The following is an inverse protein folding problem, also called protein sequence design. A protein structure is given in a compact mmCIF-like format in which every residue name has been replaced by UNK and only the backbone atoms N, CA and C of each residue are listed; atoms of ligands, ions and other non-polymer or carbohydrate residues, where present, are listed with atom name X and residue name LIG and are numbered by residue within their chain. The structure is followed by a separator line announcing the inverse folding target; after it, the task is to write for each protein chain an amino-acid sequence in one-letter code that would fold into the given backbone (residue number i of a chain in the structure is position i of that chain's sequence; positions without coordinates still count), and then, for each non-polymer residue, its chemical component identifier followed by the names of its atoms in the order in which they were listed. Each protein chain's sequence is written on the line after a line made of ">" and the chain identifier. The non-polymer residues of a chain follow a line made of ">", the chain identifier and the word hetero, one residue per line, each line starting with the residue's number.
data_IF_565485152290
#
_entry.id   IF_565485152290
#
_cell.length_a   1.000
_cell.length_b   1.000
_cell.length_c   1.000
_cell.angle_alpha   90.00
_cell.angle_beta   90.00
_cell.angle_gamma   90.00
#
_symmetry.space_group_name_H-M   'P 1'
#
loop_
_entity.id
_entity.type
_entity.pdbx_description
1 polymer ?
#
# COMPACT_ATOMS: atom_id res chain seq x y z
N UNK A 1 -24.65 9.01 -4.45
CA UNK A 1 -24.88 7.94 -5.33
C UNK A 1 -26.52 8.23 -5.62
N UNK A 2 -26.54 8.89 -6.78
CA UNK A 2 -27.95 8.65 -7.11
C UNK A 2 -28.41 7.33 -7.39
N UNK A 3 -29.42 6.95 -6.96
CA UNK A 3 -30.01 5.57 -7.37
C UNK A 3 -31.09 5.31 -8.37
N UNK A 4 -31.80 6.71 -9.16
CA UNK A 4 -32.64 6.76 -9.83
C UNK A 4 -33.10 8.21 -10.09
N UNK A 5 -33.47 8.43 -11.29
CA UNK A 5 -33.60 9.51 -11.80
C UNK A 5 -35.45 9.32 -12.36
N UNK A 6 -36.44 10.12 -12.30
CA UNK A 6 -37.79 9.55 -12.50
C UNK A 6 -38.39 10.84 -13.24
N UNK A 7 -38.89 10.45 -13.98
CA UNK A 7 -39.86 11.69 -14.89
C UNK A 7 -41.46 12.10 -14.33
N UNK A 8 -42.18 12.66 -15.13
CA UNK A 8 -43.38 13.03 -14.27
C UNK A 8 -44.88 11.75 -14.36
N UNK A 9 -44.87 11.28 -13.06
CA UNK A 9 -45.58 10.15 -12.96
C UNK A 9 -44.99 8.80 -12.54
N UNK A 10 -43.76 8.64 -12.84
CA UNK A 10 -42.90 7.68 -12.05
C UNK A 10 -42.86 7.67 -11.04
N UNK A 11 -43.16 6.19 -10.09
CA UNK A 11 -43.17 5.55 -8.74
C UNK A 11 -42.20 4.98 -9.09
N UNK A 12 -41.45 4.64 -7.90
CA UNK A 12 -41.14 2.95 -6.98
C UNK A 12 -40.91 2.81 -5.68
N UNK A 13 -41.47 1.53 -5.67
CA UNK A 13 -41.23 1.20 -4.17
C UNK A 13 -40.47 -0.63 -4.39
N UNK A 14 -40.01 -0.19 -3.03
CA UNK A 14 -39.23 -1.66 -2.89
C UNK A 14 -39.11 -1.57 -1.39
N UNK A 15 -38.64 -3.25 -0.90
CA UNK A 15 -38.39 -3.74 0.25
C UNK A 15 -36.92 -4.12 0.19
N UNK A 16 -35.93 -3.72 0.76
CA UNK A 16 -34.29 -4.32 1.04
C UNK A 16 -34.05 -4.87 2.33
N UNK A 17 -33.38 -6.20 2.54
CA UNK A 17 -32.70 -6.68 3.57
C UNK A 17 -31.16 -6.50 3.78
N UNK A 18 -30.41 -5.77 4.89
CA UNK A 18 -28.97 -5.82 4.99
C UNK A 18 -29.02 -7.24 5.67
N UNK A 19 -28.01 -7.87 5.40
CA UNK A 19 -27.35 -8.84 5.89
C UNK A 19 -25.66 -9.02 6.22
N UNK A 20 -25.41 -9.23 6.82
CA UNK A 20 -23.73 -9.02 7.16
C UNK A 20 -23.01 -10.35 6.22
N UNK A 21 -21.86 -10.23 5.95
CA UNK A 21 -21.53 -10.55 4.58
C UNK A 21 -19.63 -10.55 4.79
N UNK A 22 -19.08 -11.48 3.98
CA UNK A 22 -17.59 -11.38 3.83
C UNK A 22 -16.96 -10.42 2.28
N UNK A 23 -16.42 -9.99 2.14
CA UNK A 23 -15.82 -9.46 0.78
C UNK A 23 -15.54 -10.69 -0.05
N UNK A 24 -15.13 -11.88 0.28
CA UNK A 24 -14.89 -12.84 -0.08
C UNK A 24 -15.94 -12.97 -0.83
N UNK A 25 -17.62 -13.03 -0.26
CA UNK A 25 -18.40 -13.54 -0.73
C UNK A 25 -19.29 -13.13 -2.07
N UNK A 26 -18.83 -11.43 -1.58
CA UNK A 26 -18.91 -10.66 -2.51
C UNK A 26 -18.59 -8.95 -2.21
N UNK A 27 -17.77 -8.12 -3.35
CA UNK A 27 -17.11 -7.39 -3.06
C UNK A 27 -17.79 -5.92 -2.48
N UNK A 28 -19.35 -6.12 -2.69
CA UNK A 28 -19.94 -5.10 -1.86
C UNK A 28 -19.63 -4.86 -0.67
N UNK A 29 -19.16 -6.30 -0.02
CA UNK A 29 -19.05 -6.79 1.50
C UNK A 29 -17.68 -6.01 1.61
N UNK A 30 -16.92 -5.45 0.94
CA UNK A 30 -15.67 -4.84 1.06
C UNK A 30 -15.65 -4.22 1.94
N UNK A 31 -14.66 -3.73 3.71
CA UNK A 31 -15.05 -2.01 4.34
C UNK A 31 -14.08 -1.37 3.70
N UNK A 32 -13.04 -1.49 2.62
CA UNK A 32 -12.28 -0.80 2.09
C UNK A 32 -12.78 -0.86 0.54
N UNK A 33 -12.42 0.68 0.07
CA UNK A 33 -12.01 1.12 -1.39
C UNK A 33 -10.47 0.49 -1.64
N UNK A 34 -9.60 0.65 -0.80
CA UNK A 34 -8.22 0.53 -1.12
C UNK A 34 -7.51 -0.19 -0.04
N UNK A 35 -6.93 -1.24 0.19
CA UNK A 35 -5.80 -1.72 0.76
C UNK A 35 -5.18 -2.01 0.14
N UNK A 36 -3.73 -1.47 0.23
CA UNK A 36 -2.45 -1.77 0.00
C UNK A 36 -1.28 -1.24 1.04
N UNK A 37 0.14 -2.02 0.13
CA UNK A 37 1.23 -1.74 0.89
C UNK A 37 2.30 -1.29 -0.04
N UNK A 38 3.30 -0.22 0.41
CA UNK A 38 4.57 -0.65 -0.10
C UNK A 38 5.80 -0.63 0.70
N UNK A 39 6.83 -1.10 -0.10
CA UNK A 39 8.59 -0.99 1.11
C UNK A 39 8.69 0.36 1.59
N UNK A 40 9.24 0.26 2.64
CA UNK A 40 10.09 1.62 3.11
C UNK A 40 11.16 1.61 2.14
N UNK A 41 11.12 2.97 0.77
CA UNK A 41 12.40 3.11 0.21
C UNK A 41 13.49 3.45 0.68
N UNK A 42 15.21 2.81 0.00
CA UNK A 42 16.03 3.03 0.52
C UNK A 42 17.25 3.63 -0.22
N UNK A 43 17.36 5.10 -0.42
CA UNK A 43 18.20 5.14 -1.65
C UNK A 43 19.68 5.62 -1.35
N UNK A 44 20.86 5.10 -1.86
CA UNK A 44 21.98 5.30 -1.71
C UNK A 44 22.46 6.07 -2.44
N UNK A 45 23.36 7.33 -2.66
CA UNK A 45 23.68 7.87 -3.31
C UNK A 45 25.40 7.70 -2.81
N UNK A 46 26.65 7.47 -3.97
CA UNK A 46 27.79 7.09 -4.07
C UNK A 46 28.02 8.77 -4.73
N UNK A 47 28.49 9.68 -3.52
CA UNK A 47 29.27 10.92 -4.18
C UNK A 47 30.18 10.97 -4.51
N UNK A 48 31.09 9.92 -4.70
CA UNK A 48 32.21 9.82 -5.34
C UNK A 48 32.06 9.63 -7.02
N UNK A 49 30.98 8.49 -7.11
CA UNK A 49 30.74 8.52 -8.43
C UNK A 49 30.02 9.64 -9.12
N UNK A 50 29.49 10.71 -8.28
CA UNK A 50 28.64 11.31 -8.74
C UNK A 50 29.17 12.69 -9.58
N UNK A 51 28.84 13.11 -11.05
CA UNK A 51 29.52 14.49 -11.47
C UNK A 51 28.75 15.61 -11.14
N UNK A 52 27.60 15.70 -10.22
CA UNK A 52 27.18 17.10 -10.10
C UNK A 52 28.28 18.32 -10.11
N UNK A 53 28.26 19.29 -10.21
CA UNK A 53 27.93 20.57 -10.63
C UNK A 53 27.27 19.90 -12.43
N UNK A 54 28.23 19.18 -13.03
CA UNK A 54 27.99 18.79 -14.07
C UNK A 54 26.91 18.17 -14.93
N UNK A 55 26.21 17.21 -13.79
CA UNK A 55 25.10 16.38 -14.51
C UNK A 55 23.56 17.11 -13.52
N UNK A 56 22.57 16.24 -13.53
CA UNK A 56 21.25 16.92 -13.14
C UNK A 56 19.85 16.17 -13.69
N UNK A 57 20.04 14.91 -14.33
CA UNK A 57 19.27 13.89 -14.77
C UNK A 57 18.38 13.09 -13.77
N UNK A 58 19.19 12.84 -12.78
CA UNK A 58 18.46 12.01 -12.16
C UNK A 58 17.15 13.10 -11.31
N UNK A 59 17.32 13.94 -10.96
CA UNK A 59 16.50 15.61 -10.34
C UNK A 59 15.30 14.98 -11.41
N UNK A 60 15.21 15.96 -12.46
CA UNK A 60 14.64 15.59 -13.64
C UNK A 60 13.37 14.92 -14.09
N UNK A 61 14.21 13.88 -13.57
CA UNK A 61 12.99 12.63 -13.76
C UNK A 61 12.33 11.91 -12.97
N UNK A 62 12.73 12.50 -11.46
CA UNK A 62 12.09 12.20 -10.28
C UNK A 62 10.66 12.73 -10.64
N UNK A 63 9.77 11.69 -10.60
CA UNK A 63 8.48 12.58 -10.50
C UNK A 63 7.43 13.03 -9.63
N UNK A 64 8.53 12.88 -7.60
CA UNK A 64 7.91 13.32 -6.53
C UNK A 64 9.20 14.22 -6.45
N UNK A 65 9.88 14.67 -7.44
CA UNK A 65 11.35 16.07 -7.01
C UNK A 65 11.69 15.46 -5.40
N UNK A 66 11.54 14.39 -4.64
CA UNK A 66 12.75 14.25 -4.03
C UNK A 66 14.22 13.90 -3.77
N UNK A 67 14.74 13.98 -5.25
CA UNK A 67 16.31 14.58 -4.87
C UNK A 67 16.81 16.30 -5.39
N UNK A 68 17.17 16.35 -4.61
CA UNK A 68 17.42 17.92 -4.50
C UNK A 68 19.34 18.50 -4.41
N UNK A 69 19.53 19.52 -4.28
CA UNK A 69 21.13 19.77 -4.49
C UNK A 69 21.22 20.26 -3.12
N UNK A 70 22.63 20.13 -2.10
CA UNK A 70 22.65 21.15 -1.21
C UNK A 70 24.28 20.34 -1.42
N UNK A 71 25.13 21.61 -0.83
CA UNK A 71 26.64 21.75 -0.74
C UNK A 71 27.48 20.84 -2.84
N UNK A 72 26.65 21.49 -3.34
CA UNK A 72 27.21 20.80 -4.60
C UNK A 72 27.21 19.05 -4.76
N UNK A 73 26.36 18.23 -3.83
CA UNK A 73 25.78 17.19 -3.82
C UNK A 73 24.22 16.59 -4.04
N UNK A 74 23.75 15.27 -4.28
CA UNK A 74 22.35 15.08 -4.82
C UNK A 74 22.22 14.41 -2.99
N UNK A 75 21.25 15.07 -2.47
CA UNK A 75 19.89 14.77 -0.84
C UNK A 75 19.06 14.02 -1.76
N UNK A 76 18.71 13.00 -0.86
CA UNK A 76 17.43 12.61 -0.78
C UNK A 76 16.56 13.54 0.54
N UNK A 77 15.34 14.08 0.10
CA UNK A 77 15.01 15.06 1.01
C UNK A 77 13.43 14.08 2.04
N UNK A 78 13.21 13.52 0.89
CA UNK A 78 12.37 12.62 1.82
C UNK A 78 12.06 11.33 1.23
N UNK A 79 12.69 10.16 1.35
CA UNK A 79 12.77 8.53 1.09
C UNK A 79 11.40 7.98 1.12
N UNK A 80 10.20 8.24 1.96
CA UNK A 80 9.30 7.92 2.08
C UNK A 80 8.18 8.46 1.19
N UNK A 81 8.18 9.44 0.12
CA UNK A 81 7.62 9.79 -1.06
C UNK A 81 8.14 9.13 -2.14
N UNK A 82 9.13 8.51 -2.42
CA UNK A 82 9.88 7.34 -3.23
C UNK A 82 8.35 6.43 -4.06
N UNK A 83 8.61 6.72 -5.02
CA UNK A 83 8.04 5.21 -6.00
C UNK A 83 8.54 3.92 -6.04
N UNK A 84 9.60 4.37 -6.03
CA UNK A 84 10.21 2.97 -6.33
C UNK A 84 10.39 2.57 -7.99
N UNK A 85 10.05 3.87 -8.72
CA UNK A 85 10.26 3.65 -10.32
C UNK A 85 10.99 3.37 -10.54
N UNK A 86 12.51 3.67 -9.97
CA UNK A 86 14.01 3.34 -10.85
C UNK A 86 14.49 4.40 -11.74
N UNK A 87 13.45 5.52 -11.80
CA UNK A 87 13.75 6.28 -13.27
C UNK A 87 15.41 6.77 -12.87
N UNK A 88 15.68 7.77 -11.97
CA UNK A 88 16.50 8.30 -11.43
C UNK A 88 18.31 6.75 -11.52
N UNK A 89 17.73 5.77 -11.48
CA UNK A 89 18.63 4.63 -11.23
C UNK A 89 19.22 4.74 -13.07
N UNK A 90 17.99 4.64 -14.24
CA UNK A 90 18.43 4.45 -15.10
C UNK A 90 19.30 5.36 -15.86
N UNK A 91 19.17 6.43 -15.95
CA UNK A 91 18.99 7.69 -16.27
C UNK A 91 20.79 8.29 -15.63
N UNK A 92 21.28 7.78 -14.63
CA UNK A 92 21.99 7.77 -14.09
C UNK A 92 23.47 7.43 -14.86
N UNK A 93 24.27 7.65 -15.80
CA UNK A 93 25.62 7.52 -16.18
C UNK A 93 26.64 6.76 -15.61
N UNK A 94 27.27 7.40 -14.43
CA UNK A 94 27.82 6.76 -13.44
C UNK A 94 27.60 5.14 -12.58
N UNK A 95 26.35 5.12 -12.43
CA UNK A 95 25.62 4.13 -11.59
C UNK A 95 25.88 4.73 -10.07
N UNK A 96 26.05 6.01 -10.20
CA UNK A 96 25.94 6.32 -8.54
C UNK A 96 24.63 6.68 -7.45
N UNK A 97 23.67 6.08 -7.94
CA UNK A 97 22.48 5.46 -7.48
C UNK A 97 22.26 4.64 -7.24
N UNK A 98 21.87 3.57 -6.33
CA UNK A 98 21.16 2.60 -5.40
C UNK A 98 20.00 2.74 -4.51
N UNK A 99 18.77 2.02 -5.52
CA UNK A 99 17.58 2.07 -5.37
C UNK A 99 16.86 0.81 -4.89
N UNK A 100 17.05 0.53 -3.79
CA UNK A 100 16.25 -0.49 -2.83
C UNK A 100 15.25 -0.13 -2.18
N UNK A 101 14.73 -1.29 -1.22
CA UNK A 101 13.60 -1.18 0.18
C UNK A 101 14.63 -1.45 1.45
N UNK A 102 14.14 -0.97 2.54
CA UNK A 102 14.41 -1.58 3.99
C UNK A 102 14.05 -3.15 4.07
N UNK A 103 14.45 -4.03 4.92
CA UNK A 103 13.73 -5.36 5.17
C UNK A 103 12.67 -4.71 6.00
N UNK A 104 11.66 -6.01 6.35
CA UNK A 104 10.87 -5.79 7.11
C UNK A 104 10.02 -4.61 7.74
N UNK A 105 9.73 -3.77 6.48
CA UNK A 105 9.39 -2.32 6.78
C UNK A 105 8.58 -1.63 5.59
N UNK A 106 7.41 -1.34 5.70
CA UNK A 106 6.33 -1.38 5.44
C UNK A 106 5.50 -0.29 5.43
N UNK A 107 5.02 0.26 4.17
CA UNK A 107 4.05 1.50 4.98
C UNK A 107 2.97 1.06 3.99
N UNK A 108 1.38 1.04 4.95
CA UNK A 108 0.36 0.39 4.64
C UNK A 108 -0.46 2.01 4.28
N UNK A 109 -1.60 1.92 3.35
CA UNK A 109 -2.37 2.74 2.79
C UNK A 109 -3.39 1.81 3.01
N UNK A 110 -4.47 2.06 3.47
CA UNK A 110 -6.05 2.09 4.29
C UNK A 110 -7.05 2.80 3.51
N UNK A 111 -8.10 3.07 2.46
CA UNK A 111 -8.80 3.75 2.51
C UNK A 111 -10.18 2.89 3.07
N UNK A 112 -11.05 3.55 3.68
CA UNK A 112 -12.51 2.74 3.99
C UNK A 112 -13.47 3.10 2.60
N UNK A 113 -14.10 2.09 3.07
CA UNK A 113 -15.93 2.90 2.21
C UNK A 113 -16.53 3.73 3.14
N UNK A 114 -16.24 4.05 4.23
CA UNK A 114 -17.18 5.24 5.11
C UNK A 114 -17.84 4.09 6.32
N UNK A 115 -17.62 2.67 6.33
CA UNK A 115 -18.46 1.53 7.38
C UNK A 115 -17.88 1.16 8.44
N UNK A 116 -16.47 1.38 8.16
CA UNK A 116 -15.63 1.36 9.74
C UNK A 116 -14.16 2.55 9.46
N UNK A 117 -13.94 2.89 11.12
CA UNK A 117 -13.29 3.74 10.68
C UNK A 117 -11.44 2.82 10.33
N UNK A 118 -10.77 3.29 9.25
CA UNK A 118 -9.47 2.74 8.83
C UNK A 118 -8.70 2.15 10.12
N UNK A 119 -8.27 2.41 10.81
CA UNK A 119 -7.91 2.16 12.63
C UNK A 119 -8.46 0.71 12.37
N UNK A 120 -9.95 0.36 12.52
CA UNK A 120 -10.94 -0.69 13.17
C UNK A 120 -10.68 -1.71 12.41
N UNK A 121 -10.86 -1.50 10.85
CA UNK A 121 -10.26 -1.95 9.79
C UNK A 121 -9.17 -3.24 9.78
N UNK A 122 -8.01 -2.81 10.39
CA UNK A 122 -6.73 -3.35 10.52
C UNK A 122 -6.39 -3.94 11.91
N UNK A 123 -7.12 -3.62 12.79
CA UNK A 123 -7.48 -4.14 14.48
C UNK A 123 -8.31 -5.31 13.77
N UNK A 124 -9.49 -5.60 13.35
CA UNK A 124 -10.47 -6.82 13.01
C UNK A 124 -9.73 -7.22 12.18
N UNK A 125 -8.58 -7.31 11.26
CA UNK A 125 -8.00 -7.90 9.94
C UNK A 125 -6.83 -8.82 11.05
N UNK A 126 -5.78 -8.08 11.67
CA UNK A 126 -5.42 -8.73 12.64
C UNK A 126 -5.71 -9.95 13.63
N UNK A 127 -7.02 -9.16 14.23
CA UNK A 127 -7.99 -10.60 14.99
C UNK A 127 -8.24 -11.26 14.26
N UNK A 128 -8.83 -11.82 12.86
CA UNK A 128 -9.52 -12.71 12.10
C UNK A 128 -8.28 -13.24 11.62
N UNK A 129 -6.97 -12.98 11.64
CA UNK A 129 -5.81 -13.99 11.33
C UNK A 129 -4.79 -14.52 12.42
N UNK A 130 -4.93 -14.15 13.59
CA UNK A 130 -4.81 -14.69 14.88
C UNK A 130 -6.23 -16.26 15.08
N UNK A 131 -7.59 -15.71 15.19
CA UNK A 131 -8.18 -16.69 15.29
C UNK A 131 -8.03 -17.83 14.00
N UNK A 132 -7.51 -17.69 12.60
CA UNK A 132 -7.57 -18.84 11.81
C UNK A 132 -6.58 -19.10 12.24
N UNK A 133 -4.98 -18.93 12.39
CA UNK A 133 -3.73 -19.06 13.47
C UNK A 133 -4.41 -20.42 14.52
N UNK A 134 -4.92 -19.95 15.27
CA UNK A 134 -5.23 -20.48 16.57
C UNK A 134 -6.07 -21.75 16.30
N UNK A 135 -7.14 -21.52 15.41
CA UNK A 135 -8.35 -22.95 15.09
C UNK A 135 -7.48 -23.50 14.11
N UNK A 136 -6.44 -23.82 12.99
CA UNK A 136 -5.05 -24.61 13.12
C UNK A 136 -4.33 -25.24 13.72
N UNK A 137 -3.92 -24.58 14.32
CA UNK A 137 -3.25 -25.00 15.54
C UNK A 137 -3.80 -26.38 16.38
N UNK A 138 -5.24 -25.60 16.78
CA UNK A 138 -6.21 -26.98 17.34
C UNK A 138 -6.56 -28.23 16.29
N UNK A 139 -6.73 -27.79 14.87
CA UNK A 139 -7.24 -28.72 14.59
C UNK A 139 -5.70 -29.95 14.13
N UNK A 140 -4.66 -28.88 13.83
CA UNK A 140 -3.27 -29.99 14.12
C UNK A 140 -3.21 -30.52 15.37
N UNK A 141 -3.71 -30.32 16.36
CA UNK A 141 -3.69 -31.23 17.92
C UNK A 141 -4.29 -32.32 18.03
N UNK A 142 -5.99 -31.86 17.15
CA UNK A 142 -6.82 -33.33 17.08
C UNK A 142 -6.29 -34.55 16.30
N UNK A 143 -5.34 -34.21 14.83
CA UNK A 143 -4.88 -34.92 14.27
C UNK A 143 -3.90 -35.63 15.16
N UNK A 144 -2.97 -35.17 15.60
CA UNK A 144 -1.80 -35.44 16.17
C UNK A 144 -2.34 -36.84 17.38
N UNK A 145 -3.62 -36.40 18.40
CA UNK A 145 -4.58 -37.53 18.93
C UNK A 145 -4.69 -38.56 18.17
N UNK A 146 -4.95 -38.81 17.58
CA UNK A 146 -5.73 -39.92 16.48
C UNK A 146 -4.65 -40.90 16.01
N UNK A 147 -3.65 -40.84 16.35
CA UNK A 147 -2.08 -41.73 16.18
C UNK A 147 -1.76 -42.61 17.48
N UNK A 148 -2.00 -42.46 18.41
CA UNK A 148 -1.54 -42.88 19.49
C UNK A 148 -2.84 -43.48 20.02
#
# INVERSE_FOLDING_TARGET
>A
IPIVVLGPGQKIAFEARARLGRGKEHAKWSPVSVATHKYVPKIIINTSKCRLPECGKCIEVCPKHILVVKDNKVVVENELKCTLCRQCVRVCPENAIKVSWKPNTYIMYIESTGVLKPERIVLEAAKILREKAERLLKELEAVQGEHT
#
